data_IF_280835552156
#
_entry.id   IF_280835552156
#
_cell.length_a   1.000
_cell.length_b   1.000
_cell.length_c   1.000
_cell.angle_alpha   90.00
_cell.angle_beta   90.00
_cell.angle_gamma   90.00
#
_symmetry.space_group_name_H-M   'P 1'
#
loop_
_entity.id
_entity.type
_entity.pdbx_description
1 polymer ?
#
# COMPACT_ATOMS: atom_id res chain seq x y z
N UNK A 1 -19.51 20.34 35.03
CA UNK A 1 -19.99 20.17 34.02
C UNK A 1 -19.07 20.32 32.82
N UNK A 2 -18.86 21.56 32.97
CA UNK A 2 -17.69 21.90 31.87
C UNK A 2 -16.64 20.68 31.60
N UNK A 3 -15.68 20.02 32.56
CA UNK A 3 -14.91 18.99 32.23
C UNK A 3 -15.40 18.12 31.36
N UNK A 4 -16.65 17.11 31.61
CA UNK A 4 -17.45 16.14 31.23
C UNK A 4 -17.94 16.67 29.66
N UNK A 5 -18.19 18.06 29.36
CA UNK A 5 -18.08 18.05 28.23
C UNK A 5 -16.62 18.08 27.54
N UNK A 6 -15.50 17.96 28.22
CA UNK A 6 -14.43 18.90 27.12
C UNK A 6 -13.76 17.07 27.45
N UNK A 7 -14.08 16.33 28.22
CA UNK A 7 -13.86 14.76 27.76
C UNK A 7 -14.69 14.16 26.56
N UNK A 8 -15.99 14.45 26.77
CA UNK A 8 -16.80 13.76 25.60
C UNK A 8 -16.41 14.61 24.24
N UNK A 9 -15.74 15.98 24.15
CA UNK A 9 -15.36 16.70 23.01
C UNK A 9 -13.99 15.44 22.57
N UNK A 10 -13.39 15.56 23.62
CA UNK A 10 -11.90 14.72 23.66
C UNK A 10 -12.04 13.10 22.66
N UNK A 11 -12.97 12.70 23.67
CA UNK A 11 -13.26 11.11 22.99
C UNK A 11 -13.87 11.10 21.57
N UNK A 12 -14.74 12.42 20.94
CA UNK A 12 -15.33 12.32 19.62
C UNK A 12 -14.02 12.44 18.46
N UNK A 13 -13.20 13.07 18.91
CA UNK A 13 -11.81 13.72 18.16
C UNK A 13 -10.92 12.75 17.70
N UNK A 14 -11.02 11.49 18.84
CA UNK A 14 -9.59 10.24 18.46
C UNK A 14 -10.19 9.63 17.07
N UNK A 15 -10.28 10.00 15.95
CA UNK A 15 -9.85 9.56 14.62
C UNK A 15 -9.38 8.36 14.45
N UNK A 16 -9.93 7.44 14.71
CA UNK A 16 -9.02 6.07 14.38
C UNK A 16 -7.80 6.09 12.74
N UNK A 17 -6.48 5.51 13.49
CA UNK A 17 -5.57 5.84 12.65
C UNK A 17 -5.72 5.49 10.85
N UNK A 18 -5.81 6.54 10.13
CA UNK A 18 -5.70 6.35 8.64
C UNK A 18 -4.79 5.42 8.20
N UNK A 19 -4.87 4.07 7.80
CA UNK A 19 -3.61 3.34 6.86
C UNK A 19 -4.06 4.25 5.72
N UNK A 20 -2.79 3.74 5.09
CA UNK A 20 -2.64 4.36 3.69
C UNK A 20 -3.15 3.36 2.85
N UNK A 21 -3.83 3.93 1.77
CA UNK A 21 -5.05 2.92 0.88
C UNK A 21 -3.21 2.55 -0.17
N UNK A 22 -2.97 1.45 0.08
CA UNK A 22 -2.45 0.60 -0.49
C UNK A 22 -2.62 -0.10 -2.05
N UNK A 23 -2.62 0.03 -3.12
CA UNK A 23 -3.02 -0.48 -4.24
C UNK A 23 -1.73 -0.99 -5.30
N UNK A 24 -2.03 -2.15 -6.08
CA UNK A 24 -0.72 -2.68 -6.56
C UNK A 24 -0.38 -1.62 -7.85
N UNK A 25 -1.60 -1.28 -8.62
CA UNK A 25 -0.66 -0.46 -9.90
C UNK A 25 0.46 0.70 -9.05
N UNK A 26 -0.30 1.77 -8.39
CA UNK A 26 0.71 2.71 -7.71
C UNK A 26 1.76 2.24 -6.93
N UNK A 27 1.94 0.87 -5.93
CA UNK A 27 2.80 1.12 -5.08
C UNK A 27 3.39 -0.16 -5.74
N UNK A 28 3.22 -1.18 -6.02
CA UNK A 28 3.99 -2.53 -6.37
C UNK A 28 4.27 -2.89 -7.46
N UNK A 29 3.54 -2.26 -8.48
CA UNK A 29 4.12 -3.12 -9.86
C UNK A 29 5.42 -1.97 -10.62
N UNK A 30 5.40 -0.82 -9.58
CA UNK A 30 6.88 -0.06 -10.11
C UNK A 30 8.00 -0.22 -9.72
N UNK A 31 7.51 -1.15 -8.62
CA UNK A 31 8.55 -1.99 -7.58
C UNK A 31 9.21 -3.25 -8.61
N UNK A 32 8.19 -3.95 -8.88
CA UNK A 32 8.22 -5.36 -9.97
C UNK A 32 9.28 -5.06 -10.89
N UNK A 33 8.55 -4.19 -11.95
CA UNK A 33 9.00 -3.56 -13.14
C UNK A 33 10.59 -2.94 -13.20
N UNK A 34 10.80 -2.10 -11.94
CA UNK A 34 12.37 -1.92 -12.01
C UNK A 34 13.05 -2.54 -11.86
N UNK A 35 12.72 -3.62 -10.66
CA UNK A 35 13.57 -4.69 -9.83
C UNK A 35 14.09 -5.98 -10.01
N UNK A 36 12.82 -6.63 -10.54
CA UNK A 36 12.33 -8.06 -10.62
C UNK A 36 12.06 -8.36 -12.28
N UNK A 37 11.11 -7.15 -13.07
CA UNK A 37 10.99 -8.22 -15.03
C UNK A 37 12.55 -7.53 -15.39
N UNK A 38 13.36 -6.98 -15.35
CA UNK A 38 14.80 -7.00 -15.80
C UNK A 38 15.49 -8.67 -16.26
N UNK A 39 14.86 -9.51 -15.00
CA UNK A 39 15.78 -10.70 -15.22
C UNK A 39 14.38 -11.56 -15.61
N UNK A 40 13.33 -11.18 -15.09
CA UNK A 40 11.86 -11.45 -15.01
C UNK A 40 11.29 -11.40 -16.45
N UNK A 41 11.63 -11.25 -17.62
CA UNK A 41 10.93 -11.06 -18.45
C UNK A 41 11.29 -12.63 -20.19
N UNK A 42 10.50 -12.30 -20.94
CA UNK A 42 10.62 -13.30 -21.86
C UNK A 42 12.15 -13.42 -22.40
N UNK A 43 12.87 -14.59 -22.58
CA UNK A 43 13.84 -14.52 -22.95
C UNK A 43 15.05 -13.89 -22.11
N UNK A 44 15.16 -13.63 -20.70
CA UNK A 44 16.47 -13.50 -19.82
C UNK A 44 16.40 -14.10 -19.15
N UNK A 45 17.08 -14.06 -18.12
CA UNK A 45 17.75 -15.10 -17.23
C UNK A 45 16.98 -15.86 -15.93
N UNK A 46 16.00 -15.54 -15.80
CA UNK A 46 14.94 -15.92 -14.72
C UNK A 46 13.41 -17.33 -15.98
N UNK A 47 13.41 -17.44 -14.72
CA UNK A 47 12.62 -19.00 -15.12
C UNK A 47 11.34 -18.37 -15.63
N UNK A 48 10.79 -17.30 -15.15
CA UNK A 48 9.28 -17.03 -15.25
C UNK A 48 9.06 -15.20 -15.77
N UNK A 49 8.02 -15.27 -16.63
CA UNK A 49 7.62 -13.68 -16.74
C UNK A 49 6.66 -12.72 -16.10
N UNK A 50 7.10 -12.05 -15.32
CA UNK A 50 6.48 -10.56 -14.19
C UNK A 50 5.91 -9.81 -15.22
N UNK A 51 5.03 -9.96 -16.45
CA UNK A 51 4.48 -9.13 -17.27
C UNK A 51 2.82 -8.54 -17.09
N UNK A 52 2.39 -9.84 -16.77
CA UNK A 52 0.93 -10.58 -16.43
C UNK A 52 0.83 -11.65 -15.51
N UNK A 53 -0.62 -11.65 -15.20
CA UNK A 53 -0.92 -12.36 -13.95
C UNK A 53 -1.50 -13.60 -15.14
N UNK A 54 -1.46 -14.99 -14.86
CA UNK A 54 -1.99 -15.98 -15.35
C UNK A 54 -2.98 -16.28 -14.61
#
# INVERSE_FOLDING_TARGET
MKKILLLFIALLVIKGGFSQKLTYYEHIAPIIKNKCTPCHRPGEAAPFALLTYE
#
